data_IF_008815486102
#
_entry.id   IF_008815486102
#
_cell.length_a   1.000
_cell.length_b   1.000
_cell.length_c   1.000
_cell.angle_alpha   90.00
_cell.angle_beta   90.00
_cell.angle_gamma   90.00
#
_symmetry.space_group_name_H-M   'P 1'
#
loop_
_entity.id
_entity.type
_entity.pdbx_description
1 polymer ?
#
# COMPACT_ATOMS: atom_id res chain seq x y z
N UNK A 1 -5.55 -1.80 12.83
CA UNK A 1 -6.04 -2.22 11.87
C UNK A 1 -4.60 -3.44 11.03
N UNK A 2 -5.47 -4.99 10.68
CA UNK A 2 -4.11 -5.36 9.80
C UNK A 2 -4.25 -5.02 8.85
N UNK A 3 -2.69 -4.45 7.91
CA UNK A 3 -2.90 -4.32 6.68
C UNK A 3 -2.59 -5.13 6.05
N UNK A 4 -2.18 -6.19 5.85
CA UNK A 4 -1.90 -7.44 5.28
C UNK A 4 -3.09 -8.05 4.55
N UNK A 5 -4.54 -8.18 5.69
CA UNK A 5 -5.81 -8.59 5.54
C UNK A 5 -6.46 -7.66 4.60
N UNK A 6 -6.38 -6.50 4.80
CA UNK A 6 -7.36 -5.19 4.18
C UNK A 6 -7.09 -5.07 2.82
N UNK A 7 -8.17 -4.48 1.99
CA UNK A 7 -8.05 -4.76 0.21
C UNK A 7 -7.74 -3.62 -0.22
N UNK A 8 -7.18 -3.72 -1.05
CA UNK A 8 -6.60 -2.26 -1.36
C UNK A 8 -7.16 -1.41 -1.74
N UNK A 9 -8.33 -1.38 -1.65
CA UNK A 9 -9.53 -0.72 -1.98
C UNK A 9 -9.58 0.37 -0.74
N UNK A 10 -10.11 -0.90 0.75
CA UNK A 10 -10.49 -0.11 1.87
C UNK A 10 -8.82 0.69 2.46
N UNK A 11 -7.92 0.36 1.94
CA UNK A 11 -6.43 1.17 2.09
C UNK A 11 -6.68 2.35 1.50
N UNK A 12 -6.96 2.41 0.36
CA UNK A 12 -7.16 3.88 -0.44
C UNK A 12 -8.01 4.80 -0.02
N UNK A 13 -9.01 3.89 0.01
CA UNK A 13 -10.72 4.90 0.50
C UNK A 13 -11.62 5.36 1.53
N UNK A 14 -10.86 4.30 2.82
CA UNK A 14 -11.32 4.26 3.85
C UNK A 14 -10.00 5.00 4.97
N UNK A 15 -8.68 4.20 4.75
CA UNK A 15 -7.46 4.42 5.60
C UNK A 15 -6.78 5.73 5.32
N UNK A 16 -6.93 6.15 3.81
CA UNK A 16 -6.15 7.14 3.51
C UNK A 16 -5.13 7.17 2.83
N UNK A 17 -4.78 5.49 2.52
CA UNK A 17 -3.64 5.47 1.62
C UNK A 17 -2.57 5.87 0.57
N UNK A 18 -4.08 6.50 -0.18
CA UNK A 18 -3.42 7.84 -1.36
C UNK A 18 -2.24 8.76 -0.88
N UNK A 19 -2.63 9.23 0.69
CA UNK A 19 -1.60 10.34 0.83
C UNK A 19 -0.39 9.47 1.43
N UNK A 20 -0.44 8.17 2.03
CA UNK A 20 0.80 7.53 2.54
C UNK A 20 1.56 7.30 1.34
N UNK A 21 0.92 6.56 0.36
CA UNK A 21 1.58 6.36 -0.85
C UNK A 21 2.19 7.13 -1.52
N UNK A 22 1.71 8.75 -1.34
CA UNK A 22 1.89 9.83 -1.83
C UNK A 22 3.19 10.22 -1.20
N UNK A 23 3.79 10.08 0.18
CA UNK A 23 4.48 10.34 1.11
C UNK A 23 5.82 9.36 0.81
N UNK A 24 5.21 8.37 1.07
CA UNK A 24 6.16 7.13 1.07
C UNK A 24 6.92 6.38 -0.15
N UNK A 25 5.78 6.33 -1.16
CA UNK A 25 5.73 5.56 -2.09
C UNK A 25 5.30 5.89 -3.34
N UNK A 26 5.79 7.47 -3.97
CA UNK A 26 4.65 8.25 -4.86
C UNK A 26 4.58 7.37 -6.78
N UNK A 27 5.66 6.43 -6.84
CA UNK A 27 6.39 5.46 -7.83
C UNK A 27 5.19 4.42 -7.93
N UNK A 28 4.29 4.01 -6.56
CA UNK A 28 3.03 2.89 -6.60
C UNK A 28 1.61 3.40 -7.18
N UNK A 29 1.79 4.90 -7.19
CA UNK A 29 0.65 5.43 -7.44
C UNK A 29 0.85 5.64 -8.87
N UNK A 30 1.70 6.11 -9.83
CA UNK A 30 1.82 5.85 -11.32
C UNK A 30 1.73 4.43 -11.58
N UNK A 31 1.81 3.51 -10.35
CA UNK A 31 1.08 2.17 -10.94
C UNK A 31 -0.09 1.98 -11.03
N UNK A 32 -0.68 1.46 -11.45
CA UNK A 32 -2.19 1.10 -12.30
C UNK A 32 -2.52 0.15 -10.94
N UNK A 33 -2.20 0.38 -9.41
CA UNK A 33 -2.85 0.27 -8.15
C UNK A 33 -4.22 0.01 -8.18
N UNK A 34 -5.08 0.57 -9.03
CA UNK A 34 -6.73 0.71 -9.33
C UNK A 34 -6.94 -0.54 -9.72
N UNK A 35 -6.42 -1.05 -10.44
CA UNK A 35 -6.76 -2.61 -10.92
C UNK A 35 -6.75 -3.78 -9.90
N UNK A 36 -5.97 -3.45 -8.70
CA UNK A 36 -5.95 -4.80 -7.67
C UNK A 36 -6.57 -3.86 -6.84
N UNK A 37 -8.20 -2.82 -6.67
CA UNK A 37 -8.48 -3.19 -5.56
C UNK A 37 -9.49 -4.17 -4.88
N UNK A 38 -9.49 -5.45 -5.17
CA UNK A 38 -9.89 -6.59 -4.76
C UNK A 38 -9.20 -7.33 -4.23
N UNK A 39 -7.73 -6.98 -4.85
CA UNK A 39 -6.78 -7.73 -3.98
C UNK A 39 -6.55 -7.21 -2.86
N UNK A 40 -5.56 -8.32 -2.04
CA UNK A 40 -5.32 -7.30 -0.38
C UNK A 40 -4.18 -7.18 -0.94
N UNK A 41 -3.90 -5.67 0.48
CA UNK A 41 -2.53 -4.79 0.71
C UNK A 41 -1.47 -5.58 0.81
N UNK A 42 -1.53 -7.07 1.35
CA UNK A 42 -0.33 -7.79 1.26
C UNK A 42 0.01 -8.13 0.18
N UNK A 43 -0.53 -9.07 -0.58
CA UNK A 43 -0.21 -9.33 -2.04
C UNK A 43 0.17 -8.21 -2.94
N UNK A 44 -0.60 -7.04 -3.07
CA UNK A 44 -0.01 -6.06 -3.85
C UNK A 44 1.36 -5.50 -3.38
N UNK A 45 1.57 -5.29 -2.14
CA UNK A 45 2.86 -4.28 -1.63
C UNK A 45 3.86 -6.03 -1.62
N UNK A 46 3.62 -6.96 -1.45
CA UNK A 46 4.86 -7.49 -1.62
C UNK A 46 5.38 -8.02 -3.08
N UNK A 47 4.22 -7.96 -4.08
CA UNK A 47 4.61 -7.75 -5.66
C UNK A 47 5.07 -6.22 -5.84
N UNK A 48 4.97 -5.36 -5.34
CA UNK A 48 5.67 -4.10 -5.98
C UNK A 48 6.78 -3.79 -4.88
N UNK A 49 7.60 -4.86 -3.62
CA UNK A 49 8.16 -4.56 -2.83
C UNK A 49 9.22 -5.03 -3.86
N UNK A 50 8.78 -6.73 -4.22
CA UNK A 50 9.71 -7.64 -5.22
C UNK A 50 10.14 -7.18 -6.38
N UNK A 51 9.33 -6.85 -7.09
CA UNK A 51 8.92 -5.59 -8.49
C UNK A 51 10.08 -4.98 -8.21
N UNK A 52 11.02 -3.97 -6.94
CA UNK A 52 11.28 -2.98 -7.06
C UNK A 52 10.94 -1.45 -7.38
N UNK A 53 9.48 -1.41 -6.89
CA UNK A 53 8.63 -0.83 -7.33
C UNK A 53 8.64 0.42 -6.25
N UNK A 54 8.56 -0.22 -4.99
CA UNK A 54 8.49 0.09 -3.65
C UNK A 54 10.05 -0.36 -2.70
N UNK A 55 11.05 0.39 -1.99
CA UNK A 55 11.65 -0.46 -1.28
C UNK A 55 10.85 -0.65 -0.32
N UNK A 56 11.59 -1.91 0.78
CA UNK A 56 11.08 -2.70 1.97
C UNK A 56 10.76 -1.85 2.66
N UNK A 57 11.92 -0.57 3.29
CA UNK A 57 11.78 0.09 4.49
C UNK A 57 10.04 1.32 4.21
N UNK A 58 9.98 1.37 3.02
CA UNK A 58 8.77 2.54 2.75
C UNK A 58 7.62 1.54 2.81
N UNK A 59 7.20 0.30 2.02
CA UNK A 59 6.18 -0.82 2.54
C UNK A 59 6.21 -0.64 4.40
N UNK A 60 7.42 -1.00 4.64
CA UNK A 60 7.22 -1.16 6.37
C UNK A 60 6.49 0.02 7.34
N UNK A 61 7.50 1.40 6.60
CA UNK A 61 6.69 3.09 7.01
C UNK A 61 5.22 2.93 6.94
N UNK A 62 4.52 2.54 5.74
CA UNK A 62 3.03 2.40 5.29
C UNK A 62 2.04 1.60 5.82
N UNK A 63 2.88 0.41 6.60
CA UNK A 63 2.62 -0.82 7.54
C UNK A 63 1.99 0.16 8.51
N UNK A 64 3.31 0.53 8.96
CA UNK A 64 3.55 0.99 10.60
C UNK A 64 2.63 2.16 10.85
N UNK A 65 2.11 3.16 9.57
CA UNK A 65 1.28 4.35 9.37
C UNK A 65 -0.20 3.81 9.80
N UNK A 66 -0.56 2.66 8.93
CA UNK A 66 -2.12 2.05 8.91
C UNK A 66 -2.40 1.76 9.84
N UNK A 67 -1.23 0.78 10.79
CA UNK A 67 -1.21 -0.02 12.03
C UNK A 67 -1.53 1.07 13.23
N UNK A 68 -0.94 2.14 13.67
CA UNK A 68 -0.98 2.97 14.23
C UNK A 68 -1.99 4.22 14.14
N UNK A 69 -2.77 3.89 13.11
CA UNK A 69 -4.55 4.48 13.03
C UNK A 69 -5.34 3.83 13.57
#
# INVERSE_FOLDING_TARGET
>A
MDFKSMTVRDFFEVNGGKELCEKYAPNLLKYPIKLFYKKNCGEIFDLVTSKGLIPADKAAAIEAAIKAK
#
